data_IF_713687518615
#
_entry.id   IF_713687518615
#
_cell.length_a   1.000
_cell.length_b   1.000
_cell.length_c   1.000
_cell.angle_alpha   90.00
_cell.angle_beta   90.00
_cell.angle_gamma   90.00
#
_symmetry.space_group_name_H-M   'P 1'
#
loop_
_entity.id
_entity.type
_entity.pdbx_description
1 polymer ?
#
# COMPACT_ATOMS: atom_id res chain seq x y z
N UNK A 1 -24.47 12.31 -0.39
CA UNK A 1 -24.45 12.42 -1.94
C UNK A 1 -23.07 11.88 -2.86
N UNK A 2 -21.54 12.02 -1.54
CA UNK A 2 -20.64 11.67 -2.28
C UNK A 2 -20.21 12.53 -3.28
N UNK A 3 -19.31 12.39 -4.52
CA UNK A 3 -18.62 13.23 -5.54
C UNK A 3 -19.57 13.78 -6.74
N UNK A 4 -19.80 14.93 -7.24
CA UNK A 4 -20.07 14.79 -8.50
C UNK A 4 -22.04 15.46 -7.89
N UNK A 5 -21.65 16.05 -6.69
CA UNK A 5 -22.79 16.46 -5.83
C UNK A 5 -23.45 18.14 -6.55
N UNK A 6 -22.36 18.16 -7.00
CA UNK A 6 -22.43 20.33 -7.49
C UNK A 6 -21.32 20.00 -8.92
N UNK A 7 -22.26 20.63 -9.86
CA UNK A 7 -21.49 20.54 -10.95
C UNK A 7 -20.59 22.01 -11.87
N UNK A 8 -20.27 22.73 -10.57
CA UNK A 8 -19.52 23.82 -10.65
C UNK A 8 -17.77 23.42 -9.71
N UNK A 9 -17.96 22.34 -9.11
CA UNK A 9 -16.76 21.71 -8.13
C UNK A 9 -16.65 20.60 -8.70
N UNK A 10 -15.20 20.30 -9.33
CA UNK A 10 -14.82 19.50 -10.12
C UNK A 10 -14.60 17.91 -9.29
N UNK A 11 -15.11 16.74 -9.23
CA UNK A 11 -16.06 16.19 -8.67
C UNK A 11 -14.84 15.32 -7.60
N UNK A 12 -13.90 15.54 -7.39
CA UNK A 12 -13.19 14.36 -6.30
C UNK A 12 -12.86 15.27 -4.74
N UNK A 13 -12.90 16.37 -4.65
CA UNK A 13 -12.62 16.57 -3.95
C UNK A 13 -13.45 17.31 -2.53
N UNK A 14 -14.43 17.57 -2.69
CA UNK A 14 -15.81 17.36 -1.89
C UNK A 14 -17.11 16.54 -2.11
N UNK A 15 -16.86 16.12 -0.88
CA UNK A 15 -17.81 15.03 -0.28
C UNK A 15 -19.22 15.52 0.39
N UNK A 16 -20.22 15.49 -0.20
CA UNK A 16 -21.74 16.15 0.61
C UNK A 16 -22.82 14.90 1.49
N UNK A 17 -23.03 15.49 2.02
CA UNK A 17 -24.03 14.69 2.74
C UNK A 17 -25.10 15.80 3.46
N UNK A 18 -26.11 15.85 3.16
CA UNK A 18 -27.21 16.70 3.62
C UNK A 18 -28.08 16.03 5.01
N UNK A 19 -27.99 16.43 5.80
CA UNK A 19 -28.40 15.91 7.22
C UNK A 19 -30.25 17.06 7.46
N UNK A 20 -30.92 16.35 7.59
CA UNK A 20 -32.59 16.85 8.02
C UNK A 20 -32.38 16.41 9.86
N UNK A 21 -32.17 17.47 10.95
CA UNK A 21 -32.45 17.06 11.84
C UNK A 21 -33.69 18.16 12.33
N UNK A 22 -34.76 17.25 13.01
CA UNK A 22 -36.06 17.62 13.52
C UNK A 22 -35.91 17.32 14.94
N UNK A 23 -35.93 18.23 16.04
CA UNK A 23 -36.48 18.04 17.48
C UNK A 23 -38.07 17.86 17.55
N UNK A 24 -38.15 16.44 18.00
CA UNK A 24 -39.21 16.04 18.35
C UNK A 24 -39.89 15.03 18.78
N UNK A 25 -40.52 14.95 19.96
CA UNK A 25 -41.21 13.75 20.44
C UNK A 25 -41.63 12.63 19.88
N UNK A 26 -39.90 11.56 19.74
CA UNK A 26 -39.97 10.41 18.93
C UNK A 26 -41.47 9.03 19.28
N UNK A 27 -41.84 9.60 20.37
CA UNK A 27 -43.24 8.82 20.82
C UNK A 27 -44.46 9.02 20.43
N UNK A 28 -44.71 10.01 19.38
CA UNK A 28 -46.03 10.04 18.95
C UNK A 28 -46.37 9.16 17.15
N UNK A 29 -45.11 8.91 16.80
CA UNK A 29 -45.44 7.67 15.26
C UNK A 29 -45.38 6.49 15.25
N UNK A 30 -45.22 6.15 16.44
CA UNK A 30 -45.07 4.49 16.41
C UNK A 30 -45.66 3.65 17.71
N UNK A 31 -47.28 4.32 18.03
CA UNK A 31 -48.15 3.62 18.61
C UNK A 31 -48.20 1.93 18.75
N UNK A 32 -48.02 1.54 17.69
CA UNK A 32 -47.95 0.19 16.84
C UNK A 32 -47.25 -0.94 17.52
N UNK A 33 -45.98 -0.42 17.97
CA UNK A 33 -44.97 -1.22 17.64
C UNK A 33 -44.10 -1.04 19.25
N UNK A 34 -44.64 -1.37 19.94
CA UNK A 34 -44.52 -0.61 21.48
C UNK A 34 -44.67 -2.12 22.30
N UNK A 35 -44.07 -3.17 22.43
CA UNK A 35 -44.30 -3.95 22.98
C UNK A 35 -42.63 -4.79 23.95
N UNK A 36 -41.92 -4.04 23.52
CA UNK A 36 -40.65 -4.14 24.32
C UNK A 36 -39.69 -2.57 24.54
N UNK A 37 -40.44 -2.17 25.92
CA UNK A 37 -39.29 -1.33 26.39
C UNK A 37 -38.72 -0.15 25.97
N UNK A 38 -38.08 -0.48 25.00
CA UNK A 38 -36.84 0.58 24.76
C UNK A 38 -37.34 1.39 23.19
N UNK A 39 -37.28 2.62 23.24
CA UNK A 39 -37.72 3.55 22.47
C UNK A 39 -36.45 3.79 21.52
N UNK A 40 -35.75 2.85 20.46
CA UNK A 40 -35.37 2.94 19.68
C UNK A 40 -35.23 4.10 18.44
N UNK A 41 -34.58 5.10 18.55
CA UNK A 41 -34.26 6.25 17.49
C UNK A 41 -33.65 5.42 16.46
N UNK A 42 -34.49 5.89 15.15
CA UNK A 42 -34.85 5.73 14.33
C UNK A 42 -33.87 6.71 13.07
N UNK A 43 -32.58 6.07 12.41
CA UNK A 43 -31.95 7.33 10.89
C UNK A 43 -32.80 7.20 9.81
N UNK A 44 -32.93 7.60 8.94
CA UNK A 44 -33.70 7.56 7.66
C UNK A 44 -32.65 8.32 6.40
N UNK A 45 -32.09 7.23 5.60
CA UNK A 45 -31.72 8.26 4.80
C UNK A 45 -31.38 7.10 3.08
N UNK A 46 -31.27 7.98 2.30
CA UNK A 46 -30.83 7.61 0.92
C UNK A 46 -29.59 7.78 0.59
N UNK A 47 -28.74 6.68 0.08
CA UNK A 47 -27.67 6.67 -0.61
C UNK A 47 -27.59 7.07 -2.23
N UNK A 48 -27.43 8.35 -2.01
CA UNK A 48 -27.23 8.62 -3.92
C UNK A 48 -25.59 8.70 -4.62
N UNK A 49 -24.73 8.20 -3.60
CA UNK A 49 -23.15 7.96 -3.34
C UNK A 49 -22.72 7.80 -4.68
N UNK A 50 -23.18 6.41 -5.55
CA UNK A 50 -22.54 6.06 -6.57
C UNK A 50 -23.56 6.63 -8.05
N UNK A 51 -24.21 7.39 -8.60
CA UNK A 51 -24.70 8.39 -9.46
C UNK A 51 -23.68 9.92 -9.66
N UNK A 52 -22.86 9.91 -10.97
CA UNK A 52 -21.80 10.68 -10.80
C UNK A 52 -21.88 12.49 -11.03
N UNK A 53 -23.76 12.33 -11.76
CA UNK A 53 -23.89 13.53 -12.28
C UNK A 53 -24.69 14.07 -11.05
N UNK A 54 -24.99 15.61 -10.87
CA UNK A 54 -26.08 16.24 -10.22
C UNK A 54 -27.71 15.88 -10.21
N UNK A 55 -28.01 15.69 -11.57
CA UNK A 55 -29.09 15.34 -12.28
C UNK A 55 -29.52 13.88 -12.06
N UNK A 56 -28.45 12.55 -11.79
CA UNK A 56 -28.85 11.61 -11.93
C UNK A 56 -28.65 11.24 -10.07
N UNK A 57 -27.77 12.29 -8.99
CA UNK A 57 -28.39 12.27 -7.89
C UNK A 57 -29.67 12.84 -7.46
N UNK A 58 -30.20 13.81 -7.57
CA UNK A 58 -31.43 14.94 -7.55
C UNK A 58 -32.49 13.09 -8.21
N UNK A 59 -32.45 13.04 -9.05
CA UNK A 59 -33.48 11.82 -9.25
C UNK A 59 -33.60 10.85 -8.68
N UNK A 60 -32.10 10.18 -8.01
CA UNK A 60 -32.13 8.89 -6.88
C UNK A 60 -32.87 9.51 -5.80
N UNK A 61 -32.57 10.74 -5.33
CA UNK A 61 -32.85 11.07 -3.98
C UNK A 61 -34.44 11.71 -3.66
N UNK A 62 -35.01 11.62 -5.18
CA UNK A 62 -36.72 11.53 -5.28
C UNK A 62 -37.11 10.12 -5.16
N UNK A 63 -36.81 9.02 -5.92
CA UNK A 63 -37.11 7.97 -5.89
C UNK A 63 -35.94 6.37 -5.39
N UNK A 64 -34.76 7.21 -4.77
CA UNK A 64 -34.60 5.85 -4.13
C UNK A 64 -35.10 5.75 -3.09
N UNK A 65 -34.24 3.98 -2.69
CA UNK A 65 -35.21 3.44 -1.80
C UNK A 65 -34.68 3.65 -0.42
N UNK A 66 -36.12 3.78 0.73
CA UNK A 66 -35.50 5.09 1.87
C UNK A 66 -35.14 3.98 3.15
N UNK A 67 -33.66 3.52 3.35
CA UNK A 67 -33.27 2.28 4.63
C UNK A 67 -33.41 3.21 5.71
N UNK A 68 -33.55 2.22 6.79
CA UNK A 68 -33.90 2.84 8.19
C UNK A 68 -33.32 2.29 8.81
N UNK A 69 -32.49 2.68 9.90
CA UNK A 69 -31.47 1.91 10.82
C UNK A 69 -31.33 2.60 12.56
N UNK A 70 -31.11 1.71 13.24
CA UNK A 70 -31.39 2.19 14.64
C UNK A 70 -30.24 2.63 14.87
N UNK A 71 -30.36 4.26 15.63
CA UNK A 71 -29.64 5.22 16.18
C UNK A 71 -28.34 4.10 17.20
N UNK A 72 -28.93 3.78 18.19
CA UNK A 72 -28.89 2.77 19.17
C UNK A 72 -27.13 1.81 18.27
N UNK A 73 -27.65 1.23 17.56
CA UNK A 73 -26.53 0.44 16.71
C UNK A 73 -25.55 1.13 16.15
N UNK A 74 -25.56 2.13 15.54
CA UNK A 74 -25.02 2.84 15.18
C UNK A 74 -23.17 3.49 15.73
N UNK A 75 -23.39 3.71 17.47
CA UNK A 75 -22.43 3.31 18.22
C UNK A 75 -21.42 2.12 18.28
N UNK A 76 -21.79 0.82 17.61
CA UNK A 76 -20.94 -0.13 17.49
C UNK A 76 -20.25 -0.01 16.17
N UNK A 77 -20.74 0.83 15.23
CA UNK A 77 -19.44 0.82 13.82
C UNK A 77 -18.39 1.69 14.76
N UNK A 78 -17.43 1.45 13.54
CA UNK A 78 -16.16 2.34 13.94
C UNK A 78 -16.27 3.82 13.96
N UNK A 79 -16.00 4.51 14.80
CA UNK A 79 -15.36 6.08 14.60
C UNK A 79 -17.50 6.50 14.82
N UNK A 80 -18.34 5.45 15.94
CA UNK A 80 -19.96 5.45 15.96
C UNK A 80 -20.52 6.64 14.60
N UNK A 81 -19.71 5.90 13.42
CA UNK A 81 -20.17 6.12 11.84
C UNK A 81 -21.77 5.51 11.45
N UNK A 82 -22.80 6.59 11.29
CA UNK A 82 -23.68 6.61 10.81
C UNK A 82 -23.68 6.18 9.62
N UNK A 83 -23.82 4.88 9.29
CA UNK A 83 -24.31 4.00 7.77
C UNK A 83 -25.17 3.49 8.04
N UNK A 84 -26.16 3.38 6.59
CA UNK A 84 -27.68 3.11 6.09
C UNK A 84 -27.21 1.29 5.95
N UNK A 85 -26.51 0.91 5.75
CA UNK A 85 -26.53 -0.84 5.73
C UNK A 85 -25.76 -1.14 7.30
N UNK A 86 -27.01 -2.33 7.37
CA UNK A 86 -26.40 -2.87 8.79
C UNK A 86 -24.67 -3.65 9.00
N UNK A 87 -24.45 -2.72 10.04
CA UNK A 87 -23.05 -3.95 10.04
C UNK A 87 -22.84 -5.84 9.87
N UNK A 88 -22.26 -6.24 9.52
CA UNK A 88 -22.40 -7.32 8.98
C UNK A 88 -21.66 -7.54 10.29
N UNK A 89 -22.66 -9.22 10.69
CA UNK A 89 -22.20 -10.01 12.07
C UNK A 89 -20.89 -10.17 12.60
N UNK A 90 -20.11 -10.33 11.30
CA UNK A 90 -18.59 -10.60 11.13
C UNK A 90 -17.72 -9.35 11.83
N UNK A 91 -16.85 -9.53 13.01
CA UNK A 91 -16.35 -8.20 13.25
C UNK A 91 -15.48 -7.78 12.64
N UNK A 92 -14.30 -6.75 13.10
CA UNK A 92 -13.69 -5.79 12.51
C UNK A 92 -12.10 -6.19 12.63
N UNK A 93 -11.34 -5.92 11.19
CA UNK A 93 -10.27 -6.31 10.54
C UNK A 93 -9.04 -5.55 12.07
N UNK A 94 -9.44 -4.57 12.48
CA UNK A 94 -9.22 -3.51 13.85
C UNK A 94 -9.37 -4.49 15.28
N UNK A 95 -9.73 -5.91 15.02
CA UNK A 95 -10.18 -6.45 16.15
C UNK A 95 -9.19 -7.41 16.69
N UNK A 96 -8.15 -7.71 15.28
CA UNK A 96 -7.43 -8.69 14.70
C UNK A 96 -6.07 -8.39 14.24
N UNK A 97 -5.70 -6.87 13.63
CA UNK A 97 -5.13 -6.30 13.05
C UNK A 97 -4.69 -4.66 13.91
N UNK A 98 -3.92 -4.51 13.54
CA UNK A 98 -3.11 -3.15 13.42
C UNK A 98 -2.46 -2.57 12.21
N UNK A 99 -3.15 -0.53 11.96
CA UNK A 99 -2.53 -0.28 11.00
C UNK A 99 -1.28 0.40 11.20
N UNK A 100 -0.46 0.65 10.87
CA UNK A 100 1.00 1.64 11.01
C UNK A 100 0.83 2.39 9.81
N UNK A 101 1.47 4.00 9.63
CA UNK A 101 1.71 4.58 9.25
C UNK A 101 3.13 4.95 9.03
N UNK A 102 4.02 4.76 7.71
CA UNK A 102 5.53 5.31 7.73
C UNK A 102 6.00 6.47 7.95
N UNK A 103 7.12 6.28 7.36
CA UNK A 103 8.03 7.36 7.91
C UNK A 103 7.97 8.99 6.88
N UNK A 104 8.01 9.82 7.43
CA UNK A 104 7.89 11.01 6.30
C UNK A 104 9.13 11.51 6.70
N UNK A 105 10.16 11.78 5.78
CA UNK A 105 11.13 12.76 5.43
C UNK A 105 10.85 14.22 5.60
N UNK A 106 10.23 14.46 4.80
CA UNK A 106 9.73 16.39 4.28
C UNK A 106 10.82 16.51 3.16
N UNK A 107 11.74 15.83 3.16
CA UNK A 107 12.63 16.26 2.11
C UNK A 107 13.34 14.40 1.03
N UNK A 108 12.27 14.39 0.16
CA UNK A 108 12.45 12.42 -0.43
C UNK A 108 14.07 12.60 -1.12
N UNK A 109 14.16 13.49 -2.24
CA UNK A 109 14.81 14.02 -2.74
C UNK A 109 16.19 14.14 -2.06
N UNK A 110 16.57 14.28 -0.63
CA UNK A 110 17.54 14.19 -0.14
C UNK A 110 17.86 13.17 0.90
N UNK A 111 16.76 12.35 1.15
CA UNK A 111 17.00 10.92 2.07
C UNK A 111 16.72 9.97 1.57
N UNK A 112 15.87 9.90 0.06
CA UNK A 112 15.49 8.67 -0.47
C UNK A 112 16.67 8.44 -1.73
N UNK A 113 16.84 7.16 -2.20
CA UNK A 113 17.40 6.61 -3.37
C UNK A 113 17.06 5.52 -4.13
N UNK A 114 17.48 5.18 -5.18
CA UNK A 114 16.89 3.99 -5.58
C UNK A 114 17.81 3.09 -5.19
N UNK A 115 17.98 1.95 -5.07
CA UNK A 115 19.02 0.67 -4.27
C UNK A 115 20.16 0.79 -4.71
N UNK A 116 20.10 1.07 -6.26
CA UNK A 116 22.03 0.78 -7.33
C UNK A 116 22.34 2.18 -7.10
N UNK A 117 21.62 3.22 -6.51
CA UNK A 117 22.54 4.71 -6.54
C UNK A 117 23.48 4.43 -5.81
N UNK A 118 23.16 4.25 -4.44
CA UNK A 118 24.72 4.68 -3.42
C UNK A 118 25.46 3.29 -2.60
N UNK A 119 26.74 3.63 -2.34
CA UNK A 119 26.72 1.85 -1.72
C UNK A 119 26.23 1.96 -0.35
N UNK A 120 25.57 0.50 -0.58
CA UNK A 120 25.11 -0.44 0.68
C UNK A 120 26.13 -0.57 1.86
N UNK A 121 26.28 0.28 2.47
CA UNK A 121 27.70 0.65 3.57
C UNK A 121 27.17 0.65 5.12
N UNK A 122 25.79 0.34 5.31
CA UNK A 122 25.05 0.08 6.40
C UNK A 122 24.64 2.00 6.80
N UNK A 123 24.78 2.60 6.03
CA UNK A 123 23.83 3.92 6.10
C UNK A 123 22.71 4.00 5.40
N UNK A 124 22.35 3.12 4.59
CA UNK A 124 21.06 2.99 3.87
C UNK A 124 20.38 1.66 4.42
N UNK A 125 19.32 1.95 4.39
CA UNK A 125 18.53 1.17 4.88
C UNK A 125 17.19 0.62 3.79
N UNK A 126 16.90 -0.30 3.64
CA UNK A 126 15.33 -0.87 2.82
C UNK A 126 14.07 -0.19 2.87
N UNK A 127 13.97 0.22 2.27
CA UNK A 127 12.41 1.56 2.07
C UNK A 127 11.33 0.63 1.62
N UNK A 128 10.64 -0.31 1.95
CA UNK A 128 9.05 -0.36 1.67
C UNK A 128 7.99 1.11 1.16
N UNK A 129 7.70 1.00 -0.08
CA UNK A 129 6.92 2.08 -0.73
C UNK A 129 6.25 1.41 -0.93
N UNK A 130 5.14 2.09 -2.23
CA UNK A 130 3.67 1.81 -2.71
C UNK A 130 4.26 1.10 -3.67
N UNK A 131 3.16 0.11 -4.31
CA UNK A 131 3.47 -0.39 -5.66
C UNK A 131 2.07 -0.49 -6.73
N UNK A 132 2.25 -0.53 -7.79
CA UNK A 132 1.14 -0.62 -9.03
C UNK A 132 0.39 -1.52 -9.12
N UNK A 133 0.55 -3.01 -8.46
CA UNK A 133 -0.75 -4.30 -8.59
C UNK A 133 -0.28 -5.19 -7.04
N UNK A 134 -0.95 -6.01 -6.69
CA UNK A 134 -1.11 -6.65 -5.90
C UNK A 134 -0.13 -7.93 -6.24
N UNK A 135 0.75 -8.32 -5.57
CA UNK A 135 2.00 -8.62 -5.86
C UNK A 135 2.67 -9.61 -4.72
N UNK A 136 3.77 -10.62 -4.44
CA UNK A 136 3.68 -11.18 -2.89
C UNK A 136 4.93 -10.38 -2.53
N UNK A 137 5.88 -9.87 -3.10
CA UNK A 137 7.27 -9.21 -3.26
C UNK A 137 7.22 -7.97 -3.64
N UNK A 138 7.41 -6.24 -3.28
CA UNK A 138 7.48 -5.49 -4.34
C UNK A 138 7.74 -4.28 -3.75
N UNK A 139 7.84 -3.28 -4.11
CA UNK A 139 7.81 -1.62 -3.21
C UNK A 139 9.54 -1.63 -2.42
N UNK A 140 10.29 -2.30 -2.52
CA UNK A 140 11.45 -2.31 -2.24
C UNK A 140 12.53 -1.65 -3.36
N UNK A 141 12.10 -0.48 -3.70
CA UNK A 141 12.93 -0.06 -5.00
C UNK A 141 14.07 1.02 -4.67
N UNK A 142 13.96 1.68 -3.58
CA UNK A 142 14.55 2.44 -2.99
C UNK A 142 14.76 1.76 -1.82
N UNK A 143 15.97 3.00 -0.89
CA UNK A 143 16.62 2.68 0.13
C UNK A 143 16.44 4.72 1.16
N UNK A 144 16.33 4.18 2.16
CA UNK A 144 16.49 5.35 3.12
C UNK A 144 17.83 5.93 3.87
N UNK A 145 18.40 7.14 3.79
CA UNK A 145 19.75 7.10 4.43
C UNK A 145 19.11 7.00 6.13
N UNK A 146 19.52 6.03 6.53
CA UNK A 146 18.62 6.28 8.05
C UNK A 146 20.01 6.62 9.19
N UNK A 147 21.38 6.00 8.55
CA UNK A 147 22.92 6.49 9.49
C UNK A 147 22.54 6.16 11.25
N UNK A 148 21.55 4.80 11.19
CA UNK A 148 21.36 4.34 12.47
C UNK A 148 20.84 5.49 13.26
N UNK A 149 19.84 6.30 12.91
CA UNK A 149 18.82 7.19 13.55
C UNK A 149 19.99 8.27 14.35
N UNK A 150 20.81 8.44 13.75
CA UNK A 150 21.60 9.34 14.17
C UNK A 150 21.87 10.51 13.27
N UNK A 151 21.94 10.55 12.16
CA UNK A 151 22.64 10.79 10.95
C UNK A 151 22.20 11.92 10.71
N UNK A 152 21.98 12.31 9.16
CA UNK A 152 21.34 13.66 8.72
C UNK A 152 19.69 14.03 8.71
N UNK A 153 19.16 13.13 8.53
CA UNK A 153 17.84 12.67 9.20
C UNK A 153 17.23 13.14 10.54
N UNK A 154 18.19 12.57 11.38
CA UNK A 154 17.53 13.36 12.58
C UNK A 154 18.23 14.62 13.03
N UNK A 155 19.04 15.05 12.34
CA UNK A 155 19.51 16.47 12.58
C UNK A 155 18.62 17.76 11.95
N UNK A 156 18.10 17.15 10.88
CA UNK A 156 17.01 17.66 9.84
C UNK A 156 15.90 17.90 11.21
N UNK A 157 15.23 17.01 11.65
CA UNK A 157 14.44 16.43 12.40
C UNK A 157 14.57 17.55 13.95
N UNK A 158 15.73 17.44 14.58
CA UNK A 158 16.10 18.44 15.53
C UNK A 158 15.84 19.63 15.23
N UNK A 159 16.58 20.34 13.98
CA UNK A 159 16.81 21.67 13.49
C UNK A 159 15.57 22.06 13.29
N UNK A 160 14.31 21.69 12.80
CA UNK A 160 12.94 21.53 12.29
C UNK A 160 11.85 21.60 13.60
N UNK A 161 12.30 20.88 15.06
CA UNK A 161 11.68 21.00 15.79
C UNK A 161 10.63 22.27 16.16
N UNK A 162 9.54 21.75 16.42
CA UNK A 162 8.38 23.28 16.52
C UNK A 162 7.75 24.19 15.39
N UNK A 163 9.05 23.72 14.32
CA UNK A 163 8.36 24.65 12.91
C UNK A 163 7.68 24.03 11.91
N UNK A 164 8.25 22.32 11.64
CA UNK A 164 8.12 21.50 11.09
C UNK A 164 7.18 20.08 11.17
N UNK A 165 6.55 20.56 11.80
CA UNK A 165 5.38 18.90 12.43
C UNK A 165 5.35 17.35 11.91
N UNK A 166 5.78 17.49 10.31
CA UNK A 166 5.68 16.58 9.15
C UNK A 166 7.27 15.91 9.47
N UNK A 167 8.30 16.50 9.44
CA UNK A 167 9.82 15.90 10.08
C UNK A 167 9.70 15.29 10.64
N UNK A 168 9.06 15.75 12.15
CA UNK A 168 8.67 14.97 13.57
C UNK A 168 8.45 13.36 13.09
N UNK A 169 7.76 13.05 12.39
CA UNK A 169 7.13 11.61 11.74
C UNK A 169 8.03 10.52 11.18
N UNK A 170 9.80 11.23 11.06
CA UNK A 170 10.77 10.34 10.48
C UNK A 170 10.79 8.96 10.88
N UNK A 171 10.55 8.87 12.10
CA UNK A 171 10.66 6.95 13.13
C UNK A 171 8.81 6.91 12.91
N UNK A 172 8.15 7.49 12.71
CA UNK A 172 6.99 6.78 12.49
C UNK A 172 7.14 5.39 11.86
N UNK A 173 6.15 4.44 12.82
CA UNK A 173 6.14 2.69 11.62
C UNK A 173 7.40 2.09 12.55
N UNK A 174 8.48 2.53 13.80
CA UNK A 174 9.61 1.80 14.11
C UNK A 174 9.16 0.87 15.06
N UNK A 175 7.55 0.95 15.50
CA UNK A 175 6.88 0.02 16.46
C UNK A 175 6.73 -1.62 15.81
N UNK A 176 7.07 -1.19 14.65
CA UNK A 176 6.56 -2.53 13.72
C UNK A 176 7.67 -3.16 12.64
N UNK A 177 8.74 -2.61 12.95
CA UNK A 177 9.84 -3.20 12.04
C UNK A 177 10.44 -4.42 13.07
N UNK A 178 10.93 -5.16 12.22
CA UNK A 178 11.01 -6.63 12.15
C UNK A 178 9.71 -7.55 12.25
N UNK A 179 8.57 -6.96 11.98
CA UNK A 179 7.38 -7.81 11.82
C UNK A 179 6.98 -8.06 10.71
N UNK A 180 6.60 -9.00 10.46
CA UNK A 180 5.54 -9.36 9.25
C UNK A 180 3.86 -8.88 9.11
N UNK A 181 3.82 -8.57 7.76
CA UNK A 181 2.43 -7.73 7.65
C UNK A 181 2.46 -7.95 6.42
N UNK A 182 1.28 -7.36 5.84
CA UNK A 182 0.74 -6.61 4.56
C UNK A 182 0.99 -5.31 4.49
N UNK A 183 1.51 -4.88 3.70
CA UNK A 183 1.72 -3.68 2.72
C UNK A 183 0.48 -3.10 2.08
N UNK A 184 0.25 -1.81 2.30
CA UNK A 184 -1.10 -1.23 1.35
C UNK A 184 -0.49 0.07 1.01
N UNK A 185 -0.87 0.23 -0.50
CA UNK A 185 -0.91 1.62 -1.20
C UNK A 185 -2.11 2.01 -0.95
N UNK A 186 -2.05 3.10 -0.41
CA UNK A 186 -3.38 3.86 0.25
C UNK A 186 -4.02 4.65 -0.98
N UNK A 187 -3.77 4.38 -2.49
CA UNK A 187 -3.84 4.92 -3.42
C UNK A 187 -4.95 4.08 -4.46
N UNK A 188 -5.68 4.03 -5.35
CA UNK A 188 -6.10 3.64 -6.50
C UNK A 188 -6.47 2.50 -5.78
N UNK A 189 -6.61 0.88 -6.36
CA UNK A 189 -7.29 -0.38 -5.88
C UNK A 189 -6.81 -0.95 -4.60
N UNK A 190 -6.11 -0.23 -3.84
CA UNK A 190 -5.13 -0.30 -2.82
C UNK A 190 -4.22 -1.79 -3.01
N UNK A 191 -3.31 -1.52 -4.10
CA UNK A 191 -2.54 -2.84 -4.42
C UNK A 191 -1.90 -2.82 -2.91
N UNK A 192 -1.26 -4.33 -2.58
CA UNK A 192 -0.73 -4.88 -1.27
C UNK A 192 0.48 -5.74 -1.69
N UNK A 193 1.54 -5.80 -0.98
CA UNK A 193 2.33 -6.99 -1.24
C UNK A 193 2.92 -7.32 0.41
N UNK A 194 3.16 -8.28 0.58
CA UNK A 194 3.46 -8.96 1.87
C UNK A 194 5.03 -7.98 2.46
N UNK A 195 4.83 -7.88 3.98
CA UNK A 195 5.82 -6.93 4.50
C UNK A 195 6.91 -7.13 5.25
N UNK A 196 7.94 -7.06 5.09
CA UNK A 196 8.96 -8.40 6.11
C UNK A 196 9.67 -7.75 6.82
N UNK A 197 8.83 -6.32 7.03
CA UNK A 197 9.72 -5.72 8.60
C UNK A 197 10.84 -4.71 8.46
N UNK A 198 10.68 -4.17 7.28
CA UNK A 198 11.54 -3.29 6.94
C UNK A 198 11.20 -1.88 6.95
N UNK A 199 11.95 -0.78 7.17
CA UNK A 199 11.23 0.93 7.17
C UNK A 199 10.26 0.75 5.64
N UNK A 200 9.58 1.54 6.06
CA UNK A 200 8.23 2.13 4.86
C UNK A 200 7.92 4.01 4.98
N UNK A 201 7.35 4.01 3.93
CA UNK A 201 7.00 5.27 3.51
C UNK A 201 5.96 6.03 3.93
N UNK A 202 5.40 7.48 4.23
CA UNK A 202 3.92 7.18 4.76
C UNK A 202 3.11 6.92 3.19
N UNK A 203 3.69 6.75 2.23
CA UNK A 203 2.57 6.33 0.65
C UNK A 203 1.94 5.05 0.94
N UNK A 204 2.84 3.95 1.55
CA UNK A 204 1.95 3.05 1.80
C UNK A 204 2.00 2.48 3.53
N UNK A 205 0.26 2.06 3.79
CA UNK A 205 0.23 1.73 5.28
C UNK A 205 0.35 0.62 5.14
N UNK A 206 1.16 -0.22 6.40
CA UNK A 206 1.76 -1.77 7.21
C UNK A 206 0.26 -2.01 7.92
N UNK A 207 -0.36 -3.39 7.67
CA UNK A 207 -1.11 -3.84 8.75
C UNK A 207 -0.10 -4.72 8.99
N UNK A 208 -0.27 -4.85 10.33
CA UNK A 208 0.40 -6.09 10.97
C UNK A 208 -0.71 -7.13 12.05
N UNK A 209 -1.09 -8.28 11.87
CA UNK A 209 -1.98 -9.03 12.19
C UNK A 209 -1.25 -9.21 13.94
N UNK A 210 -2.22 -9.20 14.85
CA UNK A 210 -2.30 -9.08 16.26
C UNK A 210 -0.99 -10.74 16.79
N UNK A 211 -1.48 -11.80 15.91
CA UNK A 211 -1.13 -13.30 15.98
C UNK A 211 -0.64 -13.23 14.97
N UNK A 212 0.51 -13.94 14.74
CA UNK A 212 1.54 -14.14 13.81
C UNK A 212 0.83 -14.91 12.48
N UNK A 213 -0.30 -15.88 13.35
CA UNK A 213 -0.62 -17.46 12.55
C UNK A 213 -1.48 -16.65 11.81
N UNK A 214 -2.21 -15.32 11.99
CA UNK A 214 -3.27 -14.98 11.31
C UNK A 214 -2.97 -13.89 9.56
N UNK A 215 -1.77 -14.24 9.41
CA UNK A 215 -1.00 -13.23 8.72
C UNK A 215 -1.42 -13.64 7.25
N UNK A 216 -1.34 -15.46 7.22
CA UNK A 216 -2.38 -15.93 5.96
C UNK A 216 -3.66 -15.18 5.19
N UNK A 217 -4.43 -15.51 6.65
CA UNK A 217 -5.94 -14.64 6.47
C UNK A 217 -5.85 -13.29 5.78
N UNK A 218 -4.96 -12.76 6.69
CA UNK A 218 -4.50 -11.05 6.33
C UNK A 218 -4.58 -10.72 4.99
N UNK A 219 -3.51 -11.25 4.45
CA UNK A 219 -2.77 -11.55 3.20
C UNK A 219 -3.78 -11.69 2.37
N UNK A 220 -5.06 -12.69 2.31
CA UNK A 220 -5.65 -13.38 1.54
C UNK A 220 -6.73 -12.32 1.45
N UNK A 221 -7.29 -11.58 2.51
CA UNK A 221 -8.62 -10.36 2.29
C UNK A 221 -8.12 -9.40 1.82
N UNK A 222 -6.30 -8.52 1.96
CA UNK A 222 -6.63 -7.30 1.88
C UNK A 222 -5.98 -7.38 0.26
N UNK A 223 -5.54 -8.76 -0.74
CA UNK A 223 -5.06 -8.96 -1.96
C UNK A 223 -6.54 -9.18 -2.62
N UNK A 224 -7.57 -9.19 -1.57
CA UNK A 224 -8.90 -9.41 -2.70
C UNK A 224 -9.44 -8.25 -3.16
N UNK A 225 -10.62 -8.46 -3.55
CA UNK A 225 -10.94 -7.37 -4.53
C UNK A 225 -12.16 -7.27 -3.04
N UNK A 226 -12.81 -7.42 -2.91
CA UNK A 226 -13.95 -7.37 -1.51
C UNK A 226 -13.19 -6.85 -0.50
N UNK A 227 -11.61 -6.69 -0.19
CA UNK A 227 -11.13 -5.44 0.63
C UNK A 227 -11.17 -4.16 0.08
N UNK A 228 -10.61 -3.97 -0.61
CA UNK A 228 -11.41 -2.89 -1.89
C UNK A 228 -12.60 -2.17 -1.71
N UNK A 229 -13.60 -2.96 -2.16
CA UNK A 229 -15.01 -2.74 -1.61
C UNK A 229 -15.83 -2.32 -0.93
N UNK A 230 -14.69 -3.46 0.55
CA UNK A 230 -15.25 -2.90 1.70
C UNK A 230 -14.44 -1.25 2.22
N UNK A 231 -13.10 -1.37 1.75
CA UNK A 231 -12.66 0.37 2.05
C UNK A 231 -13.37 1.05 1.90
N UNK A 232 -13.85 0.80 0.36
CA UNK A 232 -13.79 2.03 -0.68
C UNK A 232 -15.74 2.50 -0.49
N UNK A 233 -16.28 1.48 0.69
CA UNK A 233 -17.61 2.40 1.01
C UNK A 233 -17.03 2.75 2.22
N UNK A 234 -16.10 2.99 3.45
CA UNK A 234 -16.32 3.85 4.00
C UNK A 234 -15.47 4.94 3.84
N UNK A 235 -14.42 4.88 2.60
CA UNK A 235 -13.40 6.01 2.51
C UNK A 235 -13.27 6.15 0.86
N UNK A 236 -13.99 6.93 0.08
CA UNK A 236 -13.87 7.39 -1.47
C UNK A 236 -13.05 8.28 -1.15
N UNK A 237 -12.44 9.06 -1.20
CA UNK A 237 -11.07 9.50 -0.95
C UNK A 237 -9.83 9.20 -1.94
N UNK A 238 -9.30 9.69 -2.79
CA UNK A 238 -8.16 9.14 -3.67
C UNK A 238 -7.30 8.26 -2.80
N UNK A 239 -7.03 9.58 -1.38
CA UNK A 239 -5.86 8.52 -0.84
C UNK A 239 -6.46 8.43 0.50
N UNK A 240 -6.82 7.23 0.49
CA UNK A 240 -7.34 6.78 2.19
C UNK A 240 -6.84 6.85 3.08
N UNK A 241 -7.86 7.25 4.02
CA UNK A 241 -6.62 7.44 5.49
C UNK A 241 -6.45 6.06 5.83
N UNK A 242 -5.39 5.79 6.44
CA UNK A 242 -3.92 5.06 7.08
C UNK A 242 -5.53 4.00 8.18
N UNK A 243 -5.79 4.85 9.09
CA UNK A 243 -6.85 4.52 10.14
C UNK A 243 -7.95 3.96 9.45
N UNK A 244 -8.60 3.81 8.32
CA UNK A 244 -9.77 3.31 7.66
C UNK A 244 -9.34 1.94 7.53
N UNK A 245 -8.55 1.29 6.76
CA UNK A 245 -7.63 0.63 6.35
C UNK A 245 -7.72 -0.57 6.93
N UNK A 246 -7.99 -0.50 8.31
CA UNK A 246 -8.46 -1.78 9.35
C UNK A 246 -9.97 -1.52 10.06
N UNK A 247 -10.56 -0.70 9.26
CA UNK A 247 -12.09 -0.57 10.23
C UNK A 247 -13.05 -1.12 9.44
N UNK A 248 -12.80 -2.44 8.27
CA UNK A 248 -14.03 -2.77 7.42
C UNK A 248 -14.14 -3.86 8.26
N UNK A 249 -15.29 -4.97 7.87
CA UNK A 249 -15.73 -5.55 8.54
C UNK A 249 -15.19 -7.15 7.89
N UNK A 250 -14.53 -8.38 8.61
CA UNK A 250 -13.41 -9.13 8.68
C UNK A 250 -13.68 -10.60 9.41
N UNK A 251 -14.51 -11.40 8.58
CA UNK A 251 -14.30 -13.01 9.24
C UNK A 251 -13.04 -13.41 9.08
N UNK A 252 -12.58 -13.74 10.61
CA UNK A 252 -11.31 -14.26 10.52
C UNK A 252 -11.04 -15.67 10.12
N UNK A 253 -12.19 -16.76 10.93
CA UNK A 253 -12.43 -17.75 10.34
C UNK A 253 -12.52 -18.28 8.52
N UNK A 254 -13.56 -17.79 7.80
CA UNK A 254 -14.01 -17.39 7.23
C UNK A 254 -12.37 -17.29 5.89
N UNK A 255 -11.70 -16.20 5.75
CA UNK A 255 -10.54 -16.03 5.15
C UNK A 255 -9.40 -17.01 6.00
N UNK A 256 -9.22 -17.58 7.20
CA UNK A 256 -8.38 -18.60 7.50
C UNK A 256 -8.15 -20.05 6.61
N UNK A 257 -9.77 -20.10 6.58
CA UNK A 257 -10.10 -21.59 5.78
C UNK A 257 -9.92 -21.27 4.42
N UNK A 258 -10.26 -20.29 3.37
CA UNK A 258 -9.17 -20.23 2.07
C UNK A 258 -8.09 -20.20 2.35
N UNK A 259 -7.50 -19.17 3.31
CA UNK A 259 -5.77 -19.03 3.23
C UNK A 259 -5.28 -20.55 3.47
N UNK A 260 -5.64 -21.37 4.40
CA UNK A 260 -5.40 -23.07 4.14
C UNK A 260 -5.14 -23.92 2.73
N UNK A 261 -6.47 -23.28 2.35
CA UNK A 261 -6.99 -24.52 0.69
C UNK A 261 -5.79 -23.42 0.11
N UNK A 262 -5.38 -22.42 0.11
CA UNK A 262 -4.80 -21.85 -1.23
C UNK A 262 -3.29 -22.13 -0.70
N UNK A 263 -2.84 -22.14 0.76
CA UNK A 263 -1.26 -21.86 1.20
C UNK A 263 -0.89 -23.31 1.71
N UNK A 264 -1.51 -24.26 1.40
CA UNK A 264 -1.48 -25.55 2.25
C UNK A 264 0.19 -25.81 2.87
N UNK A 265 1.53 -24.82 2.46
CA UNK A 265 2.67 -24.67 3.00
C UNK A 265 3.15 -23.89 3.53
N UNK A 266 2.32 -22.89 3.66
CA UNK A 266 2.01 -21.40 4.30
C UNK A 266 2.65 -20.52 3.44
N UNK A 267 2.23 -19.60 3.62
CA UNK A 267 2.49 -18.08 2.32
C UNK A 267 4.00 -18.15 2.01
N UNK A 268 4.47 -17.95 0.52
CA UNK A 268 5.08 -18.08 -0.21
C UNK A 268 6.72 -16.87 0.67
N UNK A 269 7.76 -17.69 0.45
CA UNK A 269 8.90 -17.11 1.12
C UNK A 269 9.34 -16.51 -0.28
N UNK A 270 10.10 -14.88 0.39
CA UNK A 270 11.39 -14.92 -0.54
C UNK A 270 12.33 -15.52 -1.09
N UNK A 271 13.02 -15.53 -1.87
CA UNK A 271 14.02 -17.09 -2.48
C UNK A 271 15.52 -16.33 -1.90
N UNK A 272 15.30 -15.18 -1.18
CA UNK A 272 16.65 -14.76 -0.10
C UNK A 272 16.12 -13.27 0.57
N UNK A 273 17.03 -13.45 1.66
CA UNK A 273 16.35 -12.28 3.12
C UNK A 273 17.43 -11.18 2.36
N UNK A 274 17.92 -10.72 1.66
CA UNK A 274 18.06 -9.81 1.32
C UNK A 274 17.10 -9.10 -0.12
N UNK A 275 16.29 -8.08 0.30
CA UNK A 275 15.45 -7.23 -0.57
C UNK A 275 15.80 -7.03 -1.65
N UNK A 276 17.12 -6.48 -1.99
CA UNK A 276 17.82 -6.14 -3.12
C UNK A 276 17.91 -7.48 -4.29
N UNK A 277 18.05 -8.25 -3.92
CA UNK A 277 17.81 -9.70 -4.50
C UNK A 277 16.55 -9.97 -4.97
N UNK A 278 15.36 -9.35 -4.63
CA UNK A 278 13.47 -9.98 -4.91
C UNK A 278 13.18 -8.29 -6.09
N UNK A 279 14.02 -7.72 -6.38
CA UNK A 279 13.87 -6.77 -7.34
C UNK A 279 14.96 -5.91 -7.47
N UNK A 280 15.33 -6.99 -9.00
CA UNK A 280 16.71 -6.69 -9.52
C UNK A 280 16.86 -5.32 -10.60
N UNK A 281 16.89 -4.11 -9.74
CA UNK A 281 16.18 -3.01 -10.55
C UNK A 281 17.46 -2.32 -11.17
N UNK A 282 18.26 -2.69 -11.61
CA UNK A 282 19.32 -2.90 -12.85
C UNK A 282 19.19 -3.90 -14.34
N UNK A 283 18.48 -4.59 -13.96
CA UNK A 283 18.20 -5.05 -14.77
C UNK A 283 17.25 -5.23 -15.88
N UNK A 284 17.31 -5.29 -17.23
CA UNK A 284 16.15 -4.84 -17.82
C UNK A 284 15.12 -5.30 -18.15
N UNK A 285 14.45 -6.92 -17.68
CA UNK A 285 13.35 -7.06 -16.65
C UNK A 285 12.53 -6.08 -15.66
N UNK A 286 11.72 -6.11 -15.84
CA UNK A 286 10.50 -5.18 -14.47
C UNK A 286 10.61 -6.07 -13.20
N UNK A 287 10.99 -7.02 -12.95
CA UNK A 287 10.44 -7.54 -11.71
C UNK A 287 10.50 -9.20 -12.13
N UNK A 288 11.18 -9.71 -10.73
CA UNK A 288 11.53 -11.51 -10.52
C UNK A 288 10.23 -11.41 -10.22
N UNK A 289 9.20 -12.71 -10.61
CA UNK A 289 7.58 -13.01 -10.55
C UNK A 289 8.29 -14.43 -9.80
N UNK A 290 7.51 -14.63 -8.58
CA UNK A 290 7.50 -15.82 -8.24
C UNK A 290 6.22 -16.62 -8.99
N UNK A 291 7.03 -18.20 -9.38
CA UNK A 291 5.65 -18.87 -9.75
C UNK A 291 5.28 -19.71 -9.10
N UNK A 292 4.16 -20.02 -8.70
CA UNK A 292 3.55 -20.80 -7.53
C UNK A 292 3.88 -22.56 -7.94
N UNK A 293 3.71 -22.86 -9.03
CA UNK A 293 3.77 -24.16 -9.87
C UNK A 293 4.92 -24.99 -9.68
N UNK A 294 5.47 -23.90 -10.24
CA UNK A 294 7.69 -24.66 -10.48
C UNK A 294 8.45 -24.19 -9.15
N UNK A 295 7.54 -23.02 -8.07
CA UNK A 295 8.72 -22.82 -6.68
C UNK A 295 9.60 -22.16 -7.25
N UNK A 296 9.63 -21.20 -8.08
CA UNK A 296 10.67 -20.90 -8.60
C UNK A 296 10.43 -19.21 -9.11
N UNK A 297 11.81 -18.51 -9.38
CA UNK A 297 10.96 -16.86 -9.50
C UNK A 297 11.32 -16.98 -11.36
N UNK A 298 10.60 -16.62 -12.07
CA UNK A 298 11.31 -16.21 -13.51
C UNK A 298 11.43 -14.45 -13.64
N UNK A 299 11.36 -14.35 -14.95
CA UNK A 299 11.77 -12.81 -14.82
C UNK A 299 10.52 -12.32 -15.89
N UNK A 300 10.36 -11.30 -15.38
CA UNK A 300 9.18 -10.31 -15.82
C UNK A 300 9.57 -9.27 -16.90
N UNK A 301 8.76 -8.85 -17.74
CA UNK A 301 8.64 -8.62 -18.95
C UNK A 301 9.26 -7.00 -19.19
N UNK A 302 10.34 -6.73 -20.25
CA UNK A 302 11.36 -5.87 -20.48
C UNK A 302 11.10 -4.79 -19.60
N UNK A 303 11.71 -3.93 -19.04
CA UNK A 303 11.79 -2.46 -18.81
C UNK A 303 11.44 -1.40 -19.96
N UNK A 304 10.56 -0.58 -19.96
CA UNK A 304 10.61 0.64 -21.05
C UNK A 304 10.78 1.67 -20.19
N UNK A 305 10.87 1.93 -18.98
CA UNK A 305 10.68 2.94 -17.96
C UNK A 305 12.33 3.76 -18.13
N UNK A 306 11.91 5.26 -17.68
CA UNK A 306 13.55 5.77 -18.17
C UNK A 306 14.84 5.49 -16.72
N UNK A 307 14.29 4.50 -15.95
CA UNK A 307 14.97 3.98 -14.23
C UNK A 307 16.10 2.92 -15.00
N UNK A 308 15.75 2.19 -16.74
CA UNK A 308 16.40 1.93 -17.39
C UNK A 308 17.51 2.18 -17.68
N UNK A 309 17.52 3.20 -18.23
CA UNK A 309 19.05 4.45 -18.75
C UNK A 309 19.60 4.77 -17.92
N UNK A 310 18.84 5.63 -16.55
CA UNK A 310 19.39 6.04 -15.30
C UNK A 310 20.47 4.49 -14.91
N UNK A 311 20.07 3.40 -14.70
CA UNK A 311 20.80 2.20 -14.07
C UNK A 311 21.90 1.81 -15.31
N UNK A 312 21.82 1.78 -16.81
CA UNK A 312 22.89 2.00 -17.83
C UNK A 312 23.96 2.52 -17.41
N UNK A 313 23.67 4.50 -17.35
CA UNK A 313 24.55 5.52 -16.94
C UNK A 313 25.32 5.14 -15.62
N UNK A 314 24.68 4.72 -14.34
CA UNK A 314 25.42 4.50 -13.71
C UNK A 314 26.32 3.41 -13.71
N UNK A 315 26.59 2.47 -13.83
CA UNK A 315 27.07 1.18 -14.45
C UNK A 315 28.23 1.43 -14.95
N UNK A 316 28.05 2.24 -16.44
CA UNK A 316 28.99 3.18 -17.39
C UNK A 316 30.23 4.21 -16.28
N UNK A 317 29.64 4.32 -14.77
CA UNK A 317 30.10 5.59 -13.92
C UNK A 317 30.93 4.59 -13.23
N UNK A 318 30.60 2.93 -13.02
CA UNK A 318 31.59 2.26 -11.89
C UNK A 318 30.58 1.33 -11.12
N UNK A 319 29.34 1.92 -11.08
CA UNK A 319 28.35 1.36 -10.72
C UNK A 319 27.81 -0.52 -11.01
N UNK A 320 28.21 -1.38 -9.81
CA UNK A 320 27.93 -2.73 -9.82
C UNK A 320 27.05 -3.21 -8.90
N UNK A 321 26.30 -4.04 -9.36
CA UNK A 321 25.24 -4.73 -8.44
C UNK A 321 25.72 -5.58 -7.68
N UNK A 322 25.37 -5.48 -6.55
CA UNK A 322 26.03 -6.82 -5.24
C UNK A 322 26.51 -7.88 -5.67
N UNK A 323 25.50 -8.63 -6.00
CA UNK A 323 25.69 -10.07 -6.89
C UNK A 323 26.85 -10.15 -7.86
N UNK A 324 27.09 -9.09 -8.31
CA UNK A 324 28.10 -9.26 -9.84
C UNK A 324 29.64 -8.99 -8.61
N UNK A 325 29.77 -8.41 -7.52
CA UNK A 325 30.34 -8.09 -6.42
C UNK A 325 31.01 -9.57 -5.42
N UNK A 326 29.74 -10.46 -5.41
CA UNK A 326 29.67 -11.17 -4.38
C UNK A 326 29.18 -12.64 -5.49
N UNK A 327 30.25 -13.22 -5.71
CA UNK A 327 29.87 -14.69 -5.97
C UNK A 327 29.23 -15.59 -5.31
N UNK A 328 29.15 -15.73 -4.17
CA UNK A 328 28.61 -16.65 -2.87
C UNK A 328 27.42 -15.93 -2.44
N UNK A 329 26.60 -14.80 -2.93
CA UNK A 329 25.34 -14.48 -2.75
C UNK A 329 24.51 -15.25 -3.02
N UNK A 330 23.20 -15.62 -2.74
CA UNK A 330 22.09 -16.78 -2.87
C UNK A 330 21.32 -15.92 -3.74
N UNK A 331 21.17 -16.44 -5.04
CA UNK A 331 20.74 -15.74 -6.47
C UNK A 331 19.89 -17.81 -6.78
N UNK A 332 18.87 -16.81 -7.48
CA UNK A 332 18.44 -18.50 -8.48
C UNK A 332 19.01 -17.98 -9.63
N UNK A 333 19.65 -19.49 -10.17
CA UNK A 333 19.87 -19.70 -11.57
C UNK A 333 19.76 -18.69 -13.35
N UNK A 334 19.13 -18.08 -12.98
CA UNK A 334 18.43 -17.37 -13.89
C UNK A 334 18.65 -15.87 -13.74
N UNK A 335 19.07 -15.67 -12.34
CA UNK A 335 19.20 -13.93 -11.73
C UNK A 335 20.96 -14.46 -11.86
N UNK A 336 21.53 -15.34 -11.83
CA UNK A 336 22.93 -15.25 -11.95
C UNK A 336 23.53 -15.49 -13.60
N UNK A 337 22.66 -15.79 -14.21
CA UNK A 337 22.91 -15.60 -15.73
C UNK A 337 22.60 -13.88 -16.09
N UNK A 338 21.90 -13.71 -15.99
CA UNK A 338 21.35 -12.60 -15.92
C UNK A 338 23.09 -11.27 -15.18
N UNK A 339 23.19 -11.29 -14.07
CA UNK A 339 23.71 -10.78 -13.72
C UNK A 339 25.66 -11.46 -14.04
N UNK A 340 25.76 -11.93 -14.90
CA UNK A 340 26.87 -12.69 -16.09
C UNK A 340 26.83 -11.65 -16.82
N UNK A 341 25.28 -11.72 -17.93
CA UNK A 341 25.24 -11.02 -19.29
C UNK A 341 25.17 -9.61 -18.76
N UNK A 342 25.21 -9.28 -17.50
CA UNK A 342 25.62 -7.67 -16.95
C UNK A 342 26.69 -7.16 -17.54
N UNK A 343 28.02 -8.32 -17.20
CA UNK A 343 29.22 -7.94 -17.24
C UNK A 343 29.48 -7.81 -19.09
N UNK A 344 28.88 -7.97 -19.86
CA UNK A 344 28.77 -8.00 -21.00
C UNK A 344 28.86 -6.58 -21.15
N UNK A 345 28.47 -5.68 -20.87
CA UNK A 345 28.08 -4.02 -20.90
C UNK A 345 29.59 -3.50 -20.16
N UNK A 346 30.64 -3.91 -19.73
CA UNK A 346 32.12 -3.25 -19.45
C UNK A 346 32.72 -3.34 -20.38
N UNK A 347 32.48 -4.10 -21.59
CA UNK A 347 33.52 -4.20 -22.83
C UNK A 347 33.29 -2.85 -23.49
N UNK A 348 32.07 -1.77 -23.01
CA UNK A 348 31.45 -0.47 -23.70
C UNK A 348 31.86 0.66 -23.06
N UNK A 349 32.49 0.55 -22.36
CA UNK A 349 32.77 1.79 -21.34
C UNK A 349 34.31 1.60 -21.14
N UNK A 350 34.92 2.66 -21.37
CA UNK A 350 36.77 3.14 -21.09
C UNK A 350 36.93 3.31 -19.76
N UNK A 351 37.85 2.86 -19.23
CA UNK A 351 39.02 3.55 -17.93
C UNK A 351 38.09 4.82 -17.57
N UNK A 352 37.59 5.85 -18.27
CA UNK A 352 37.33 7.30 -17.95
C UNK A 352 35.79 6.90 -17.87
N UNK A 353 35.08 5.99 -17.98
CA UNK A 353 33.92 5.81 -18.14
C UNK A 353 32.61 6.44 -19.09
N UNK A 354 33.80 6.83 -20.64
CA UNK A 354 32.76 6.79 -21.87
C UNK A 354 32.15 5.50 -22.56
N UNK A 355 31.19 5.82 -22.96
CA UNK A 355 30.40 4.61 -23.82
C UNK A 355 31.19 5.09 -25.44
N UNK A 356 31.57 3.36 -25.34
CA UNK A 356 32.06 3.56 -27.06
C UNK A 356 31.31 2.61 -27.35
N UNK A 357 30.11 2.89 -28.09
CA UNK A 357 28.97 2.09 -29.07
C UNK A 357 30.12 1.89 -29.88
N UNK A 358 30.31 0.75 -30.79
CA UNK A 358 30.56 0.54 -32.32
C UNK A 358 29.58 0.98 -33.50
N UNK A 359 29.82 1.16 -34.61
CA UNK A 359 29.20 1.63 -35.33
C UNK A 359 28.18 0.88 -35.93
N UNK A 360 26.77 0.51 -36.33
CA UNK A 360 26.25 -0.30 -36.62
C UNK A 360 25.43 -0.24 -38.17
N UNK A 361 25.85 -0.47 -39.14
CA UNK A 361 25.22 -0.74 -40.27
C UNK A 361 25.09 0.55 -40.96
N UNK A 362 26.76 0.97 -40.63
CA UNK A 362 27.02 2.22 -41.98
C UNK A 362 26.38 3.60 -41.07
N UNK A 363 26.08 4.14 -39.84
CA UNK A 363 26.05 4.92 -39.06
C UNK A 363 27.30 5.14 -38.33
N UNK A 364 27.44 6.70 -38.49
CA UNK A 364 28.71 6.95 -38.01
C UNK A 364 29.03 6.52 -36.35
N UNK A 365 29.84 6.17 -36.00
CA UNK A 365 30.60 6.29 -34.07
C UNK A 365 30.66 7.73 -34.23
#
# INVERSE_FOLDING_TARGET
>A
LGPGAFETISGEVVKAILINLSLGNAASQSADLLSNGESDSWIRGVDVSEPRTASEKAAGLLMGEVKSVAQSKQLENPDARVALEEAEECGYLSQVAKDCSGCLTSDGERFYRYSWEPKLNGLWVPLQSTVSVTEYFGGLNQVLLWEDASGALYRLAEEMKGTNHAVQNWKRGQDVWGKKGVAISSMGQLPSVLYEGTHFDNNAAVIIPKNECDLAALWRFCSSPEYNVAVRRIDQKLNVTNATLVKVPFDLEHWSKIAEEQYPNGLPQPYSNDPTQWIFHGHPCGSVIWNEETKWTTCGELRVDDSVLQVAVARLLGYRWPAELDSKMELAAEQREWVERCQELDAYSDDDGIVCLPAVRGEKA
#
